data_IF_335948569154
#
_entry.id   IF_335948569154
#
_cell.length_a   1.000
_cell.length_b   1.000
_cell.length_c   1.000
_cell.angle_alpha   90.00
_cell.angle_beta   90.00
_cell.angle_gamma   90.00
#
_symmetry.space_group_name_H-M   'P 1'
#
loop_
_entity.id
_entity.type
_entity.pdbx_description
1 polymer ?
#
# COMPACT_ATOMS: atom_id res chain seq x y z
N UNK A 1 43.09 -0.58 -57.88
CA UNK A 1 42.67 0.00 -59.35
C UNK A 1 41.60 -0.84 -59.55
N UNK A 2 40.10 -0.28 -59.87
CA UNK A 2 40.05 0.67 -60.47
C UNK A 2 38.50 1.39 -59.27
N UNK A 3 38.85 2.57 -59.06
CA UNK A 3 37.84 3.67 -58.67
C UNK A 3 36.31 3.53 -59.06
N UNK A 4 35.18 3.55 -59.13
CA UNK A 4 34.15 4.04 -59.61
C UNK A 4 33.20 4.85 -58.61
N UNK A 5 33.51 6.29 -59.03
CA UNK A 5 32.40 7.11 -59.79
C UNK A 5 31.03 8.21 -59.08
N UNK A 6 31.25 9.11 -58.79
CA UNK A 6 30.18 9.85 -57.90
C UNK A 6 28.91 10.39 -59.19
N UNK A 7 27.90 10.01 -58.52
CA UNK A 7 26.78 10.83 -59.19
C UNK A 7 25.85 11.53 -57.74
N UNK A 8 26.00 12.91 -57.92
CA UNK A 8 25.78 13.75 -56.90
C UNK A 8 24.23 13.82 -57.71
N UNK A 9 22.79 13.80 -57.05
CA UNK A 9 21.96 14.81 -57.33
C UNK A 9 21.23 15.07 -56.05
N UNK A 10 20.78 16.49 -55.34
CA UNK A 10 20.72 17.43 -54.97
C UNK A 10 18.99 17.72 -55.64
N UNK A 11 17.73 17.21 -54.76
CA UNK A 11 17.03 17.55 -54.94
C UNK A 11 16.12 18.19 -53.73
N UNK A 12 16.08 19.57 -54.09
CA UNK A 12 15.15 20.27 -53.11
C UNK A 12 13.86 20.17 -53.73
N UNK A 13 13.16 19.58 -52.90
CA UNK A 13 11.70 19.41 -52.60
C UNK A 13 11.11 19.54 -51.66
N UNK A 14 10.24 20.83 -51.73
CA UNK A 14 9.18 20.58 -50.28
C UNK A 14 8.54 20.11 -50.62
N UNK A 15 8.02 19.11 -49.48
CA UNK A 15 7.15 18.39 -49.15
C UNK A 15 6.53 19.34 -48.31
N UNK A 16 5.35 19.65 -48.42
CA UNK A 16 3.52 20.08 -47.97
C UNK A 16 3.43 19.06 -47.06
N UNK A 17 3.78 19.00 -46.10
CA UNK A 17 3.00 17.80 -45.00
C UNK A 17 1.61 18.24 -44.71
N UNK A 18 0.60 18.09 -45.84
CA UNK A 18 -0.38 17.78 -45.61
C UNK A 18 -0.31 16.45 -44.59
N UNK A 19 -0.90 17.13 -43.58
CA UNK A 19 -1.13 16.28 -42.18
C UNK A 19 -2.61 15.61 -42.78
N UNK A 20 -3.12 14.95 -43.15
CA UNK A 20 -4.32 14.35 -43.62
C UNK A 20 -5.09 14.36 -42.16
N UNK A 21 -5.94 15.18 -42.25
CA UNK A 21 -7.24 15.25 -41.33
C UNK A 21 -7.45 14.05 -41.44
N UNK A 22 -7.43 12.74 -41.68
CA UNK A 22 -8.35 11.68 -41.53
C UNK A 22 -8.90 11.56 -40.30
N UNK A 23 -10.12 11.96 -40.16
CA UNK A 23 -11.02 11.83 -38.97
C UNK A 23 -10.32 10.78 -37.78
N UNK A 24 -10.55 11.53 -36.82
CA UNK A 24 -11.20 11.16 -35.20
C UNK A 24 -12.65 11.25 -36.08
N UNK A 25 -13.30 9.88 -35.78
CA UNK A 25 -14.65 10.00 -36.41
C UNK A 25 -15.07 10.78 -34.91
N UNK A 26 -15.61 12.16 -35.15
CA UNK A 26 -16.72 11.75 -33.54
C UNK A 26 -17.63 10.92 -33.49
N UNK A 27 -17.59 10.19 -32.62
CA UNK A 27 -18.53 9.21 -32.56
C UNK A 27 -20.00 10.04 -32.21
N UNK A 28 -20.98 9.57 -33.71
CA UNK A 28 -21.90 10.54 -33.47
C UNK A 28 -22.75 10.71 -32.32
N UNK A 29 -22.68 11.73 -31.79
CA UNK A 29 -23.89 12.25 -30.31
C UNK A 29 -24.75 12.60 -30.82
N UNK A 30 -25.73 11.75 -30.93
CA UNK A 30 -27.00 12.14 -31.07
C UNK A 30 -28.02 12.21 -29.90
N UNK A 31 -28.58 13.88 -29.86
CA UNK A 31 -28.45 14.50 -29.06
C UNK A 31 -27.79 15.66 -28.55
N UNK A 32 -26.56 15.32 -28.60
CA UNK A 32 -25.31 15.99 -28.25
C UNK A 32 -25.49 16.10 -26.35
N UNK A 33 -25.63 15.48 -26.01
CA UNK A 33 -25.70 15.61 -24.38
C UNK A 33 -24.41 15.46 -23.76
N UNK A 34 -23.54 14.53 -24.05
CA UNK A 34 -22.34 14.46 -23.60
C UNK A 34 -21.87 12.88 -23.83
N UNK A 35 -22.94 12.33 -24.08
CA UNK A 35 -22.40 10.63 -24.15
C UNK A 35 -22.32 10.08 -25.36
N UNK A 36 -21.91 9.29 -25.07
CA UNK A 36 -21.89 8.09 -26.50
C UNK A 36 -22.77 7.22 -26.97
N UNK A 37 -23.76 7.07 -28.39
CA UNK A 37 -24.69 6.53 -28.96
C UNK A 37 -24.60 5.08 -28.39
N UNK A 38 -23.06 4.40 -28.42
CA UNK A 38 -23.05 2.52 -28.54
C UNK A 38 -23.06 2.71 -26.96
N UNK A 39 -22.47 3.46 -26.09
CA UNK A 39 -22.89 3.47 -24.35
C UNK A 39 -23.86 3.55 -24.23
N UNK A 40 -24.64 4.46 -24.75
CA UNK A 40 -26.37 4.82 -24.41
C UNK A 40 -27.30 3.41 -24.16
N UNK A 41 -27.07 2.83 -25.91
CA UNK A 41 -27.51 1.67 -26.42
C UNK A 41 -27.33 0.59 -25.53
N UNK A 42 -25.87 0.28 -25.34
CA UNK A 42 -25.24 -0.56 -23.87
C UNK A 42 -25.95 -0.58 -22.64
N UNK A 43 -26.25 0.44 -22.30
CA UNK A 43 -26.87 0.39 -20.85
C UNK A 43 -28.51 0.60 -20.85
N UNK A 44 -29.10 0.69 -22.53
CA UNK A 44 -30.48 0.92 -22.23
C UNK A 44 -31.47 2.30 -21.95
N UNK A 45 -30.11 3.42 -22.68
CA UNK A 45 -30.49 4.63 -22.77
C UNK A 45 -30.88 4.88 -23.88
N UNK A 46 -31.28 6.46 -24.03
CA UNK A 46 -31.97 6.23 -25.23
C UNK A 46 -31.49 7.71 -26.25
N UNK A 47 -30.48 7.29 -27.08
CA UNK A 47 -29.38 8.14 -27.63
C UNK A 47 -30.24 9.51 -28.39
N UNK A 48 -31.44 9.34 -28.12
CA UNK A 48 -32.22 10.69 -28.80
C UNK A 48 -32.69 12.00 -27.93
N UNK A 49 -32.49 11.43 -26.35
CA UNK A 49 -33.11 12.00 -25.58
C UNK A 49 -32.14 12.42 -24.83
N UNK A 50 -31.47 13.64 -25.19
CA UNK A 50 -30.61 14.10 -24.20
C UNK A 50 -30.76 14.28 -22.60
N UNK A 51 -32.17 14.69 -21.67
CA UNK A 51 -32.45 14.44 -20.54
C UNK A 51 -31.73 13.17 -19.80
N UNK A 52 -31.95 12.24 -20.20
CA UNK A 52 -31.69 11.02 -20.17
C UNK A 52 -29.80 11.02 -19.09
N UNK A 53 -29.32 11.86 -19.60
CA UNK A 53 -27.97 11.94 -19.47
C UNK A 53 -28.04 12.40 -18.03
N UNK A 54 -29.18 13.67 -17.58
CA UNK A 54 -29.06 13.64 -16.63
C UNK A 54 -30.14 12.97 -15.82
N UNK A 55 -30.64 12.13 -15.61
CA UNK A 55 -31.12 11.18 -14.72
C UNK A 55 -30.56 10.11 -14.44
N UNK A 56 -30.73 9.46 -13.13
CA UNK A 56 -29.88 8.55 -11.87
C UNK A 56 -30.92 7.55 -11.99
N UNK A 57 -30.11 6.94 -12.78
CA UNK A 57 -30.89 5.58 -13.47
C UNK A 57 -31.27 4.18 -12.14
N UNK A 58 -29.68 4.35 -11.45
CA UNK A 58 -29.77 3.01 -10.71
C UNK A 58 -30.54 3.74 -9.12
N UNK A 59 -30.34 4.58 -8.95
CA UNK A 59 -30.33 5.58 -7.81
C UNK A 59 -29.34 5.69 -6.93
N UNK A 60 -28.22 5.71 -7.21
CA UNK A 60 -26.82 6.24 -6.61
C UNK A 60 -26.45 7.51 -6.12
N UNK A 61 -26.95 8.46 -6.97
CA UNK A 61 -26.57 9.78 -6.25
C UNK A 61 -25.50 10.26 -7.86
N UNK A 62 -25.48 9.39 -8.56
CA UNK A 62 -25.19 10.39 -10.46
C UNK A 62 -25.50 10.51 -11.49
N UNK A 63 -25.98 10.91 -11.54
CA UNK A 63 -25.86 11.17 -13.47
C UNK A 63 -25.34 10.31 -14.15
N UNK A 64 -26.11 9.82 -15.30
CA UNK A 64 -25.75 8.79 -16.52
C UNK A 64 -24.07 9.16 -17.06
N UNK A 65 -24.38 10.64 -16.96
CA UNK A 65 -23.32 11.48 -18.20
C UNK A 65 -22.41 11.59 -16.96
N UNK A 66 -22.68 11.59 -15.36
CA UNK A 66 -21.08 11.57 -14.30
C UNK A 66 -20.76 10.10 -14.54
N UNK A 67 -21.31 8.75 -14.78
CA UNK A 67 -21.17 7.69 -14.62
C UNK A 67 -20.42 7.59 -15.92
N UNK A 68 -20.59 8.07 -17.08
CA UNK A 68 -20.31 7.35 -18.59
C UNK A 68 -18.72 8.48 -18.14
N UNK A 69 -18.20 9.61 -17.67
CA UNK A 69 -17.49 10.04 -17.46
C UNK A 69 -16.41 9.40 -16.37
N UNK A 70 -17.18 8.77 -15.21
CA UNK A 70 -16.00 8.05 -14.66
C UNK A 70 -16.18 6.28 -14.70
N UNK A 71 -16.56 6.05 -15.99
CA UNK A 71 -16.34 4.98 -16.43
C UNK A 71 -17.33 3.84 -15.69
N UNK A 72 -18.43 3.88 -14.93
CA UNK A 72 -19.18 3.34 -14.01
C UNK A 72 -19.84 2.77 -14.42
N UNK A 73 -21.20 1.92 -13.62
CA UNK A 73 -22.22 1.18 -15.12
C UNK A 73 -23.92 2.05 -14.42
N UNK A 74 -24.29 2.60 -15.58
CA UNK A 74 -25.65 3.27 -14.95
C UNK A 74 -27.01 2.75 -14.84
N UNK A 75 -26.37 1.42 -14.33
CA UNK A 75 -27.86 0.21 -14.47
C UNK A 75 -27.29 -0.55 -12.61
N UNK A 76 -25.97 -0.19 -12.52
CA UNK A 76 -25.57 -0.61 -11.19
C UNK A 76 -25.04 0.44 -9.80
N UNK A 77 -25.88 0.74 -9.03
CA UNK A 77 -25.83 1.63 -8.23
C UNK A 77 -24.20 1.35 -7.39
N UNK A 78 -23.46 -0.07 -7.41
CA UNK A 78 -22.35 -0.60 -6.89
C UNK A 78 -21.70 -1.47 -7.50
N UNK A 79 -20.28 -0.59 -8.87
CA UNK A 79 -20.45 -0.82 -10.19
C UNK A 79 -18.95 -2.07 -9.97
N UNK A 80 -18.36 -1.99 -8.65
CA UNK A 80 -17.81 -3.46 -9.00
C UNK A 80 -17.80 -4.00 -7.52
N UNK A 81 -19.59 -3.93 -7.25
CA UNK A 81 -20.11 -4.89 -6.04
C UNK A 81 -18.75 -5.22 -5.01
N UNK A 82 -18.59 -3.89 -4.09
CA UNK A 82 -17.71 -4.16 -2.77
C UNK A 82 -18.66 -3.54 -1.68
N UNK A 83 -19.63 -3.38 -2.39
CA UNK A 83 -20.20 -3.09 -0.92
C UNK A 83 -20.66 -1.63 -0.75
N UNK A 84 -20.10 -0.63 -1.45
CA UNK A 84 -20.09 1.28 -1.33
C UNK A 84 -21.29 1.11 -2.74
N UNK A 85 -21.92 2.38 -2.55
CA UNK A 85 -21.77 2.67 -4.36
C UNK A 85 -21.16 3.74 -4.99
N UNK A 86 -21.51 3.80 -6.42
CA UNK A 86 -20.72 4.64 -6.76
C UNK A 86 -20.13 6.04 -6.68
N UNK A 87 -21.32 6.85 -5.88
CA UNK A 87 -21.49 8.09 -5.63
C UNK A 87 -20.33 8.53 -3.80
N UNK A 88 -20.82 7.34 -3.49
CA UNK A 88 -20.35 7.48 -1.93
C UNK A 88 -18.92 6.91 -1.87
N UNK A 89 -18.40 6.39 -3.09
CA UNK A 89 -16.74 5.91 -3.24
C UNK A 89 -16.19 7.28 -3.70
N UNK A 90 -16.84 8.07 -4.68
CA UNK A 90 -16.38 9.42 -5.14
C UNK A 90 -15.89 10.41 -3.87
N UNK A 91 -16.79 10.59 -2.86
CA UNK A 91 -16.93 11.14 -2.11
C UNK A 91 -15.83 10.65 -0.54
N UNK A 92 -15.29 9.10 -0.87
CA UNK A 92 -14.67 8.54 -0.02
C UNK A 92 -12.78 8.46 -0.39
N UNK A 93 -13.22 9.16 -1.55
CA UNK A 93 -11.94 9.28 -2.55
C UNK A 93 -11.84 7.88 -3.03
N UNK A 94 -12.11 6.73 -2.87
CA UNK A 94 -11.94 5.32 -3.70
C UNK A 94 -12.32 5.55 -4.53
N UNK A 95 -11.77 3.95 -5.46
CA UNK A 95 -12.47 3.91 -7.17
C UNK A 95 -13.77 3.11 -7.27
N UNK A 96 -14.38 3.35 -7.80
CA UNK A 96 -16.31 3.07 -8.12
C UNK A 96 -16.04 1.85 -8.91
N UNK A 97 -14.88 1.51 -9.48
CA UNK A 97 -14.32 0.75 -10.60
C UNK A 97 -13.57 -0.72 -9.76
N UNK A 98 -12.99 -0.39 -8.99
CA UNK A 98 -12.34 -1.54 -7.92
C UNK A 98 -12.44 -1.56 -7.07
N UNK A 99 -12.92 -2.81 -6.55
CA UNK A 99 -13.62 -2.92 -5.57
C UNK A 99 -12.61 -2.99 -4.14
N UNK A 100 -11.02 -2.68 -4.28
CA UNK A 100 -9.73 -2.70 -3.07
C UNK A 100 -9.06 -1.63 -3.83
N UNK A 101 -9.05 -0.60 -3.16
CA UNK A 101 -8.84 1.00 -3.96
C UNK A 101 -6.93 0.91 -3.79
N UNK A 102 -6.55 0.33 -2.37
CA UNK A 102 -5.54 0.47 -2.12
C UNK A 102 -4.83 -0.73 -2.26
N UNK A 103 -5.15 -2.12 -2.27
CA UNK A 103 -4.79 -3.36 -3.16
C UNK A 103 -4.27 -4.34 -1.64
N UNK A 104 -4.69 -3.86 -0.33
CA UNK A 104 -4.39 -4.80 0.80
C UNK A 104 -4.73 -5.83 0.48
N UNK A 105 -6.49 -6.32 0.39
CA UNK A 105 -6.85 -7.61 0.12
C UNK A 105 -8.20 -7.51 0.96
N UNK A 106 -8.64 -6.06 1.54
CA UNK A 106 -9.82 -5.68 2.14
C UNK A 106 -10.92 -4.97 0.86
N UNK A 107 -11.71 -5.02 0.88
CA UNK A 107 -12.96 -4.25 0.21
C UNK A 107 -13.15 -3.09 0.25
N UNK A 108 -13.55 -1.73 -0.63
CA UNK A 108 -13.79 -0.66 0.49
C UNK A 108 -14.74 -0.44 1.23
N UNK A 109 -15.61 -1.45 0.65
CA UNK A 109 -16.91 -2.02 1.35
C UNK A 109 -17.03 -2.50 2.84
N UNK A 110 -15.91 -2.58 2.75
CA UNK A 110 -15.30 -3.55 4.76
C UNK A 110 -14.25 -2.99 5.03
N UNK A 111 -13.56 -2.32 4.51
CA UNK A 111 -12.26 -1.26 4.70
C UNK A 111 -12.61 -0.12 5.41
N UNK A 112 -11.87 -0.15 6.84
CA UNK A 112 -11.66 1.03 7.23
C UNK A 112 -11.09 2.35 7.32
N UNK A 113 -9.63 1.72 5.75
CA UNK A 113 -8.61 2.41 5.76
C UNK A 113 -8.48 2.22 4.26
N UNK A 114 -9.55 2.39 3.44
CA UNK A 114 -9.40 2.13 1.92
C UNK A 114 -8.69 2.64 1.00
N UNK A 115 -7.97 3.39 1.74
CA UNK A 115 -6.73 4.44 1.30
C UNK A 115 -5.24 4.40 1.52
N UNK A 116 -5.06 3.16 2.45
CA UNK A 116 -3.74 2.67 3.35
C UNK A 116 -3.59 1.47 3.58
N UNK A 117 -2.97 0.81 2.28
CA UNK A 117 -2.42 -0.49 1.90
C UNK A 117 -1.72 -1.08 2.99
N UNK A 118 -1.26 -0.37 4.06
CA UNK A 118 -0.53 -0.93 5.06
C UNK A 118 -1.64 -1.78 6.63
N UNK A 119 -3.03 -1.57 6.56
CA UNK A 119 -3.77 -1.67 7.31
C UNK A 119 -4.90 -2.50 6.78
N UNK A 120 -4.71 -3.95 6.77
CA UNK A 120 -6.07 -4.69 5.87
C UNK A 120 -6.17 -5.32 7.82
N UNK A 121 -7.47 -6.34 7.07
CA UNK A 121 -8.42 -6.92 8.64
C UNK A 121 -7.37 -7.89 8.84
N UNK A 122 -6.16 -8.36 8.38
CA UNK A 122 -5.41 -9.46 8.72
C UNK A 122 -4.54 -8.65 9.80
N UNK A 123 -3.82 -7.43 9.60
CA UNK A 123 -2.83 -7.04 10.64
C UNK A 123 -4.25 -6.86 11.67
N UNK A 124 -4.35 -7.60 12.32
CA UNK A 124 -4.57 -7.72 14.32
C UNK A 124 -3.93 -6.98 14.66
N UNK A 125 -4.45 -5.76 15.61
CA UNK A 125 -4.26 -5.29 16.67
C UNK A 125 -3.27 -5.86 17.47
N UNK A 126 -2.08 -5.74 17.33
CA UNK A 126 -0.91 -6.63 18.86
C UNK A 126 -0.81 -6.58 19.57
N UNK A 127 -0.68 -7.28 20.59
CA UNK A 127 -1.06 -7.14 22.05
C UNK A 127 -0.04 -5.78 22.81
N UNK A 128 -0.61 -5.22 23.56
CA UNK A 128 0.20 -4.19 24.33
C UNK A 128 1.12 -4.15 24.43
N UNK A 129 2.34 -3.28 23.81
CA UNK A 129 3.41 -3.31 23.42
C UNK A 129 3.38 -3.57 21.56
N UNK A 130 2.80 -4.16 21.22
CA UNK A 130 2.86 -3.58 19.47
C UNK A 130 2.45 -1.91 19.57
N UNK A 131 3.19 -1.86 18.52
CA UNK A 131 3.01 -0.14 17.74
C UNK A 131 1.77 -0.16 17.53
N UNK A 132 1.09 -1.17 16.85
CA UNK A 132 -0.15 -1.37 16.40
C UNK A 132 -1.32 -0.89 17.42
N UNK A 133 -1.10 -0.66 18.67
CA UNK A 133 -1.75 -0.64 19.68
C UNK A 133 -1.95 0.15 20.92
N UNK A 134 -0.60 1.58 20.45
CA UNK A 134 -0.22 2.77 21.20
C UNK A 134 -0.34 3.79 20.37
N UNK A 135 -1.01 3.47 18.53
CA UNK A 135 -1.06 4.25 17.58
C UNK A 135 -2.45 5.47 17.61
N UNK A 136 -3.65 4.85 18.63
CA UNK A 136 -4.88 5.28 18.43
C UNK A 136 -5.68 4.87 16.79
N UNK A 137 -4.95 4.08 16.48
CA UNK A 137 -5.64 3.75 15.09
C UNK A 137 -6.36 2.26 15.46
N UNK A 138 -7.30 2.18 14.80
CA UNK A 138 -8.47 1.08 14.78
C UNK A 138 -7.53 0.25 13.58
N UNK A 139 -6.84 -0.49 14.00
CA UNK A 139 -6.20 -1.23 13.05
C UNK A 139 -6.80 -2.38 12.39
N UNK A 140 -7.66 -3.16 12.88
CA UNK A 140 -8.68 -3.95 12.71
C UNK A 140 -10.13 -4.07 12.76
N UNK A 141 -9.84 -2.52 12.36
CA UNK A 141 -11.44 -2.34 11.67
C UNK A 141 -12.93 -2.24 12.86
N UNK A 142 -12.95 -2.72 13.88
CA UNK A 142 -13.65 -3.46 15.12
C UNK A 142 -14.41 -2.02 16.16
N UNK A 143 -13.92 -0.71 15.46
CA UNK A 143 -14.71 0.31 16.16
C UNK A 143 -13.94 0.52 17.84
N UNK A 144 -13.29 -0.08 17.95
CA UNK A 144 -12.61 0.30 19.15
C UNK A 144 -11.09 0.95 18.92
N UNK A 145 -10.35 1.16 20.02
CA UNK A 145 -8.89 1.66 19.41
C UNK A 145 -8.12 1.27 20.84
N UNK A 146 -7.25 0.31 20.52
CA UNK A 146 -5.51 0.58 21.39
C UNK A 146 -6.40 0.21 22.71
N UNK A 147 -6.70 0.88 24.06
CA UNK A 147 -6.97 0.99 25.39
C UNK A 147 -8.01 0.14 25.55
N UNK A 148 -9.09 0.28 24.39
CA UNK A 148 -10.18 -0.69 24.58
C UNK A 148 -10.50 -1.50 23.99
N UNK A 149 -9.49 -2.07 23.25
CA UNK A 149 -9.43 -3.24 22.25
C UNK A 149 -9.43 -4.60 23.04
N UNK A 150 -10.31 -5.33 23.15
CA UNK A 150 -9.94 -6.83 22.98
C UNK A 150 -8.73 -7.70 22.81
N UNK A 151 -8.26 -7.72 21.66
CA UNK A 151 -7.37 -7.79 20.33
C UNK A 151 -6.24 -7.49 20.79
N UNK A 152 -6.16 -6.17 21.23
CA UNK A 152 -4.84 -5.61 22.35
C UNK A 152 -4.62 -6.27 23.50
N UNK A 153 -5.36 -6.77 23.64
CA UNK A 153 -4.65 -8.52 24.69
C UNK A 153 -3.97 -9.50 24.25
N UNK A 154 -2.56 -9.57 24.63
CA UNK A 154 -2.18 -11.06 23.95
C UNK A 154 -2.54 -11.96 24.53
N UNK A 155 -3.30 -13.28 23.72
CA UNK A 155 -3.87 -14.33 24.25
C UNK A 155 -2.64 -15.62 24.76
N UNK A 156 -1.62 -15.13 23.86
CA UNK A 156 -0.26 -16.61 24.61
C UNK A 156 0.77 -15.44 24.30
N UNK A 157 1.44 -16.52 24.57
CA UNK A 157 3.15 -16.11 24.81
C UNK A 157 3.64 -15.42 23.60
N UNK A 158 3.31 -16.20 22.38
CA UNK A 158 3.81 -16.93 20.83
C UNK A 158 3.33 -14.92 20.10
N UNK A 159 2.02 -14.22 20.79
CA UNK A 159 1.41 -12.97 20.23
C UNK A 159 2.39 -12.14 20.70
N UNK A 160 3.57 -12.36 21.70
CA UNK A 160 4.49 -11.58 22.73
C UNK A 160 5.85 -10.88 21.59
N UNK A 161 6.15 -10.59 21.20
CA UNK A 161 7.69 -10.23 20.42
C UNK A 161 8.53 -10.34 21.42
N UNK A 162 10.07 -11.07 21.97
CA UNK A 162 10.92 -10.52 22.36
C UNK A 162 11.41 -9.81 21.68
N UNK A 163 11.93 -8.40 23.06
CA UNK A 163 12.83 -7.28 22.94
C UNK A 163 14.79 -7.64 21.97
N UNK A 164 14.24 -8.69 22.66
CA UNK A 164 16.04 -9.18 21.86
C UNK A 164 16.16 -10.26 22.93
N UNK A 165 17.32 -11.35 22.28
CA UNK A 165 17.78 -12.61 22.73
C UNK A 165 17.60 -13.22 24.27
N UNK A 166 17.79 -12.17 24.52
CA UNK A 166 17.80 -12.34 26.60
C UNK A 166 17.16 -12.13 27.14
N UNK A 167 15.48 -11.80 26.69
CA UNK A 167 14.05 -11.12 27.34
C UNK A 167 13.23 -12.25 26.17
N UNK A 168 12.44 -13.35 27.15
CA UNK A 168 11.57 -13.98 26.22
C UNK A 168 10.30 -13.19 26.90
N UNK A 169 9.30 -13.10 25.65
CA UNK A 169 8.34 -12.47 26.28
C UNK A 169 6.97 -13.51 26.77
N UNK A 170 6.50 -12.79 27.76
CA UNK A 170 5.39 -13.62 28.40
C UNK A 170 3.95 -13.04 28.32
N UNK A 171 2.95 -13.31 27.94
CA UNK A 171 1.30 -13.04 27.97
C UNK A 171 0.56 -13.28 29.33
N UNK A 172 0.65 -12.06 30.31
CA UNK A 172 0.49 -12.45 31.53
C UNK A 172 -0.84 -11.48 31.65
N UNK A 173 -2.33 -12.15 31.92
CA UNK A 173 -3.52 -10.82 32.13
C UNK A 173 -3.50 -10.41 30.84
N UNK A 174 -3.29 -10.51 29.44
CA UNK A 174 -3.39 -9.94 27.96
C UNK A 174 -2.49 -8.93 27.66
N UNK A 175 -1.62 -9.25 29.16
CA UNK A 175 -0.15 -7.84 28.94
C UNK A 175 0.94 -8.51 28.29
N UNK A 176 1.80 -8.07 27.04
CA UNK A 176 2.76 -8.67 27.36
C UNK A 176 4.23 -8.35 28.02
N UNK A 177 4.69 -9.28 29.04
CA UNK A 177 6.04 -8.90 30.15
C UNK A 177 6.50 -9.62 29.36
N UNK A 178 8.36 -9.13 29.89
CA UNK A 178 9.50 -9.69 29.32
C UNK A 178 10.27 -10.30 30.37
N UNK A 179 10.48 -11.39 30.75
CA UNK A 179 10.81 -11.92 31.83
C UNK A 179 12.82 -12.47 31.52
N UNK A 180 13.68 -12.36 31.79
CA UNK A 180 14.87 -12.46 31.92
C UNK A 180 15.04 -13.77 31.39
N UNK A 181 15.81 -14.09 30.11
CA UNK A 181 16.23 -15.62 30.00
C UNK A 181 17.57 -15.72 30.84
N UNK A 182 17.35 -17.27 31.12
CA UNK A 182 18.14 -17.36 32.37
C UNK A 182 19.79 -16.90 31.75
N UNK A 183 20.45 -16.87 32.90
CA UNK A 183 21.74 -16.16 33.12
C UNK A 183 23.01 -17.15 32.80
N UNK A 184 24.00 -16.36 31.85
CA UNK A 184 25.07 -17.76 30.49
C UNK A 184 24.32 -18.56 29.71
N UNK A 185 23.20 -18.23 29.35
CA UNK A 185 22.32 -18.53 28.03
C UNK A 185 23.51 -17.80 26.73
N UNK A 186 23.16 -18.86 25.35
CA UNK A 186 24.72 -17.78 24.78
C UNK A 186 23.44 -16.97 23.92
N UNK A 187 23.78 -15.47 23.39
CA UNK A 187 23.49 -14.80 23.17
C UNK A 187 24.28 -13.90 22.32
N UNK A 188 23.81 -13.11 21.32
CA UNK A 188 24.76 -12.05 20.39
C UNK A 188 23.86 -10.69 20.20
N UNK A 189 23.98 -9.89 20.68
CA UNK A 189 24.16 -8.21 20.78
C UNK A 189 24.43 -7.50 19.34
N UNK A 190 24.89 -7.98 18.84
CA UNK A 190 25.20 -7.77 16.99
C UNK A 190 26.84 -6.60 17.33
N UNK A 191 27.45 -7.34 18.76
CA UNK A 191 28.11 -6.54 18.67
C UNK A 191 29.67 -7.46 18.58
N UNK A 192 30.28 -7.40 17.15
CA UNK A 192 31.58 -8.29 17.02
C UNK A 192 32.45 -8.19 17.38
N UNK A 193 32.72 -7.02 18.24
CA UNK A 193 34.02 -6.58 19.23
C UNK A 193 33.54 -7.15 20.15
N UNK A 194 32.56 -8.00 20.69
CA UNK A 194 33.07 -8.91 21.92
C UNK A 194 32.70 -10.50 21.79
N UNK A 195 32.98 -11.57 22.56
CA UNK A 195 33.08 -12.44 22.60
C UNK A 195 32.35 -13.48 23.16
N UNK A 196 31.85 -14.45 23.06
CA UNK A 196 31.30 -15.19 23.72
C UNK A 196 30.15 -14.56 24.93
N UNK A 197 29.32 -13.95 24.09
CA UNK A 197 28.20 -13.22 24.40
C UNK A 197 27.38 -13.83 24.93
N UNK A 198 26.55 -13.62 26.75
CA UNK A 198 25.75 -14.16 27.20
C UNK A 198 25.19 -13.24 27.91
N UNK A 199 23.69 -13.99 28.21
CA UNK A 199 22.53 -13.27 28.86
C UNK A 199 22.95 -12.79 30.28
N UNK A 200 22.81 -11.73 30.46
CA UNK A 200 22.75 -11.33 32.28
C UNK A 200 21.46 -10.57 32.48
N UNK A 201 20.97 -10.99 33.53
CA UNK A 201 19.81 -9.85 33.96
C UNK A 201 19.10 -9.70 32.63
N UNK A 202 18.76 -10.10 31.64
CA UNK A 202 17.98 -9.60 30.08
C UNK A 202 18.78 -8.83 29.65
N UNK A 203 20.18 -8.36 29.93
CA UNK A 203 21.08 -8.09 28.71
C UNK A 203 21.75 -9.25 27.83
N UNK A 204 22.27 -8.59 26.80
CA UNK A 204 23.20 -9.89 26.36
C UNK A 204 24.44 -8.89 26.05
N UNK A 205 25.68 -9.52 26.94
CA UNK A 205 26.92 -8.88 26.78
C UNK A 205 28.06 -9.63 26.26
N UNK A 206 28.86 -9.55 25.88
CA UNK A 206 30.10 -10.57 25.67
C UNK A 206 31.71 -9.87 26.73
N UNK A 207 32.94 -10.52 26.41
CA UNK A 207 33.85 -10.13 26.79
C UNK A 207 34.40 -9.15 26.03
N UNK A 208 35.33 -8.05 26.16
CA UNK A 208 35.49 -7.35 25.08
C UNK A 208 37.20 -8.25 24.30
N UNK A 209 37.13 -8.29 22.88
CA UNK A 209 38.11 -8.92 22.09
C UNK A 209 39.25 -7.60 22.71
N UNK A 210 40.34 -8.96 22.92
CA UNK A 210 41.48 -8.10 23.28
C UNK A 210 42.15 -7.72 21.91
N UNK A 211 42.61 -6.22 21.87
CA UNK A 211 43.25 -6.16 20.47
C UNK A 211 44.63 -6.03 21.20
N UNK A 212 45.92 -6.04 19.61
CA UNK A 212 47.21 -5.54 20.45
C UNK A 212 47.17 -3.91 20.84
N UNK A 213 48.91 -3.28 21.56
CA UNK A 213 48.76 -2.60 22.27
C UNK A 213 48.45 -1.70 20.78
N UNK A 214 47.75 -0.32 21.52
CA UNK A 214 47.67 0.81 20.88
C UNK A 214 46.12 0.72 19.63
N UNK A 215 45.78 -0.37 19.78
CA UNK A 215 44.91 -0.34 18.50
C UNK A 215 43.27 -1.01 19.32
N UNK A 216 42.23 -0.15 18.71
CA UNK A 216 40.07 -0.75 19.90
C UNK A 216 40.40 -1.64 18.41
N UNK A 217 39.22 -2.45 18.56
CA UNK A 217 38.43 -3.16 17.98
C UNK A 217 37.32 -2.16 17.21
N UNK A 218 36.91 -2.16 16.14
CA UNK A 218 36.39 -1.43 15.20
C UNK A 218 35.10 -2.39 15.21
N UNK A 219 34.09 -1.77 15.23
CA UNK A 219 32.81 -2.50 15.12
C UNK A 219 31.93 -2.54 13.64
N UNK A 220 32.81 -1.50 12.88
CA UNK A 220 32.55 -2.08 11.63
C UNK A 220 33.21 -2.36 10.32
N UNK A 221 34.67 -2.73 10.89
CA UNK A 221 35.46 -3.94 10.34
C UNK A 221 35.46 -5.00 11.38
N UNK A 222 34.62 -5.25 12.43
CA UNK A 222 35.29 -6.13 13.67
C UNK A 222 36.84 -6.57 13.79
N UNK A 223 37.41 -6.02 13.44
CA UNK A 223 38.84 -5.95 13.08
C UNK A 223 39.62 -4.67 13.90
N UNK A 224 40.89 -5.04 14.51
CA UNK A 224 41.49 -4.29 15.26
C UNK A 224 41.97 -3.13 14.53
N UNK A 225 41.87 -1.59 14.71
CA UNK A 225 42.45 -0.76 14.02
C UNK A 225 42.67 0.45 14.92
N UNK A 226 43.49 1.16 14.17
CA UNK A 226 44.11 2.30 15.26
C UNK A 226 43.09 3.41 15.88
N UNK A 227 43.60 3.78 16.67
CA UNK A 227 42.19 4.89 17.65
C UNK A 227 42.47 6.07 16.51
N UNK A 228 40.87 6.18 16.09
CA UNK A 228 40.80 7.70 15.00
C UNK A 228 41.11 8.76 16.02
N UNK A 229 42.42 9.68 15.03
CA UNK A 229 43.10 11.04 15.92
C UNK A 229 41.84 11.99 15.95
#
# INVERSE_FOLDING_TARGET
>A
MKRGKSVWFRWLGLFLVLVFLSGFSACKRPDNDGMDDAWEKQYGLDPKNPEDALWDKDSDGLSNLEEFKLGTNPTLADTDSDGKNDSAEINAKTSPTNPDTDGDGDKDGSDCMPLNPSINHNQKEGPIGDPTCVDTFDNDCDGLIDQGDPDCACKADADCKSPNSCQQAVCEQGVCNFKPVADGTACDDGNCCTEKDKCKAGACAGTEKVCPKNKVCDISSCQCSEQPK
#
